data_IF_525485848559
#
_entry.id   IF_525485848559
#
_cell.length_a   1.000
_cell.length_b   1.000
_cell.length_c   1.000
_cell.angle_alpha   90.00
_cell.angle_beta   90.00
_cell.angle_gamma   90.00
#
_symmetry.space_group_name_H-M   'P 1'
#
loop_
_entity.id
_entity.type
_entity.pdbx_description
1 polymer ?
#
# COMPACT_ATOMS: atom_id res chain seq x y z
N UNK A 1 -33.67 39.80 -69.38
CA UNK A 1 -34.13 39.61 -67.88
C UNK A 1 -32.50 37.92 -67.21
N UNK A 2 -31.80 38.92 -66.42
CA UNK A 2 -31.00 37.71 -66.19
C UNK A 2 -31.27 37.85 -64.50
N UNK A 3 -32.01 36.31 -63.57
CA UNK A 3 -32.40 36.43 -62.49
C UNK A 3 -30.79 35.92 -61.49
N UNK A 4 -30.06 36.82 -60.80
CA UNK A 4 -29.42 36.20 -60.36
C UNK A 4 -29.53 35.90 -58.60
N UNK A 5 -29.48 34.57 -58.96
CA UNK A 5 -29.46 33.43 -57.35
C UNK A 5 -28.63 33.80 -56.10
N UNK A 6 -28.99 34.57 -55.30
CA UNK A 6 -27.41 34.84 -54.03
C UNK A 6 -27.83 34.12 -53.29
N UNK A 7 -26.82 33.06 -52.90
CA UNK A 7 -26.94 32.10 -52.00
C UNK A 7 -26.32 32.57 -50.92
N UNK A 8 -26.64 32.54 -49.93
CA UNK A 8 -26.07 32.93 -48.30
C UNK A 8 -25.66 31.69 -47.74
N UNK A 9 -24.36 32.02 -47.77
CA UNK A 9 -23.50 30.70 -46.82
C UNK A 9 -24.02 31.30 -45.03
N UNK A 10 -24.90 30.01 -44.75
CA UNK A 10 -24.75 30.61 -43.15
C UNK A 10 -23.69 29.45 -42.54
N UNK A 11 -22.71 30.64 -41.77
CA UNK A 11 -21.40 30.21 -41.08
C UNK A 11 -22.08 29.73 -40.16
N UNK A 12 -22.19 28.56 -39.64
CA UNK A 12 -22.22 27.56 -38.48
C UNK A 12 -21.11 27.98 -37.62
N UNK A 13 -20.96 28.82 -36.73
CA UNK A 13 -19.80 28.61 -35.42
C UNK A 13 -20.13 27.55 -34.75
N UNK A 14 -19.55 26.65 -34.96
CA UNK A 14 -19.64 25.47 -33.74
C UNK A 14 -18.57 25.82 -32.36
N UNK A 15 -19.23 26.15 -31.46
CA UNK A 15 -18.60 26.62 -30.62
C UNK A 15 -18.37 25.67 -29.57
N UNK A 16 -17.09 25.12 -30.04
CA UNK A 16 -16.62 23.78 -29.02
C UNK A 16 -16.40 24.45 -27.25
N UNK A 17 -17.87 23.35 -26.82
CA UNK A 17 -18.03 23.49 -25.48
C UNK A 17 -16.12 23.57 -24.94
N UNK A 18 -15.39 23.77 -24.16
CA UNK A 18 -14.48 23.83 -23.23
C UNK A 18 -14.63 22.47 -23.20
N UNK A 19 -13.74 21.27 -22.83
CA UNK A 19 -13.59 20.34 -22.61
C UNK A 19 -13.48 20.51 -20.72
N UNK A 20 -14.30 20.11 -19.98
CA UNK A 20 -14.11 20.25 -18.80
C UNK A 20 -13.18 19.73 -18.16
N UNK A 21 -12.07 20.04 -17.37
CA UNK A 21 -11.22 19.67 -17.42
C UNK A 21 -11.49 18.28 -15.91
N UNK A 22 -11.44 17.60 -16.08
CA UNK A 22 -11.58 16.00 -15.29
C UNK A 22 -10.72 14.93 -15.00
N UNK A 23 -10.81 14.57 -14.25
CA UNK A 23 -9.89 12.52 -14.13
C UNK A 23 -11.12 11.76 -13.31
N UNK A 24 -10.83 10.65 -14.15
CA UNK A 24 -12.13 9.50 -13.78
C UNK A 24 -10.62 8.69 -13.05
N UNK A 25 -10.99 8.05 -12.02
CA UNK A 25 -10.45 7.20 -11.17
C UNK A 25 -11.12 6.17 -10.38
N UNK A 26 -10.66 5.05 -10.88
CA UNK A 26 -10.97 3.87 -10.49
C UNK A 26 -10.10 3.04 -9.07
N UNK A 27 -10.80 3.55 -7.97
CA UNK A 27 -10.20 3.39 -6.19
C UNK A 27 -10.15 1.99 -5.40
N UNK A 28 -9.88 1.29 -5.21
CA UNK A 28 -9.64 0.02 -4.18
C UNK A 28 -9.79 1.25 -2.77
N UNK A 29 -8.98 2.34 -2.75
CA UNK A 29 -8.87 2.93 -1.15
C UNK A 29 -10.58 3.29 -0.82
N UNK A 30 -10.88 3.23 0.39
CA UNK A 30 -12.17 4.30 1.00
C UNK A 30 -12.45 5.20 1.35
N UNK A 31 -13.67 5.50 0.38
CA UNK A 31 -13.73 6.87 -0.04
C UNK A 31 -13.35 7.96 0.99
N UNK A 32 -13.73 8.00 2.75
CA UNK A 32 -12.86 8.67 4.19
C UNK A 32 -11.56 9.20 3.86
N UNK A 33 -10.76 8.16 3.10
CA UNK A 33 -9.07 8.24 3.27
C UNK A 33 -8.63 8.92 1.86
N UNK A 34 -9.69 8.95 1.16
CA UNK A 34 -9.82 10.05 -0.46
C UNK A 34 -10.04 11.18 -0.67
N UNK A 35 -10.99 11.47 -0.03
CA UNK A 35 -11.86 12.69 -0.12
C UNK A 35 -11.59 13.68 -0.03
N UNK A 36 -10.83 13.91 1.51
CA UNK A 36 -9.90 15.45 1.85
C UNK A 36 -8.94 15.51 0.64
N UNK A 37 -8.15 14.82 -0.09
CA UNK A 37 -7.16 15.10 -1.27
C UNK A 37 -7.91 15.36 -2.34
N UNK A 38 -8.82 14.83 -2.94
CA UNK A 38 -9.95 15.27 -3.68
C UNK A 38 -10.36 16.49 -3.86
N UNK A 39 -10.40 17.08 -2.50
CA UNK A 39 -11.12 18.38 -2.16
C UNK A 39 -10.00 19.41 -2.13
N UNK A 40 -8.97 19.12 -1.73
CA UNK A 40 -7.72 19.74 -2.13
C UNK A 40 -7.00 20.27 -3.00
N UNK A 41 -6.67 18.81 -4.15
CA UNK A 41 -6.78 18.97 -5.73
C UNK A 41 -7.72 19.69 -6.14
N UNK A 42 -9.03 19.72 -6.07
CA UNK A 42 -9.90 20.36 -6.85
C UNK A 42 -10.11 21.68 -6.50
N UNK A 43 -9.81 22.36 -5.34
CA UNK A 43 -9.78 23.72 -4.72
C UNK A 43 -8.42 24.68 -5.32
N UNK A 44 -7.47 23.54 -5.25
CA UNK A 44 -6.08 23.93 -6.23
C UNK A 44 -6.15 24.48 -7.27
N UNK A 45 -6.74 23.23 -8.31
CA UNK A 45 -6.35 23.25 -9.83
C UNK A 45 -7.73 23.40 -10.82
N UNK A 46 -9.05 23.53 -9.91
CA UNK A 46 -10.61 23.40 -10.77
C UNK A 46 -10.66 22.11 -11.37
N UNK A 47 -9.80 21.17 -11.21
CA UNK A 47 -10.42 19.91 -12.55
C UNK A 47 -10.72 18.74 -11.26
N UNK A 48 -11.61 18.68 -12.14
CA UNK A 48 -13.22 17.70 -11.24
C UNK A 48 -12.82 16.29 -11.27
N UNK A 49 -12.41 15.66 -10.16
CA UNK A 49 -12.17 14.51 -9.98
C UNK A 49 -13.57 13.25 -9.38
N UNK A 50 -13.52 12.51 -10.65
CA UNK A 50 -14.80 11.64 -10.95
C UNK A 50 -14.17 10.54 -10.47
N UNK A 51 -14.56 9.48 -9.41
CA UNK A 51 -14.15 8.45 -8.42
C UNK A 51 -14.84 7.24 -8.65
N UNK A 52 -14.42 5.88 -9.44
CA UNK A 52 -15.18 4.98 -8.98
C UNK A 52 -15.16 4.32 -7.82
N UNK A 53 -15.47 3.76 -6.40
CA UNK A 53 -14.72 2.73 -5.79
C UNK A 53 -15.20 1.34 -5.84
N UNK A 54 -14.23 0.38 -5.95
CA UNK A 54 -14.26 -0.79 -6.52
C UNK A 54 -13.57 -1.78 -5.04
N UNK A 55 -14.40 -2.95 -5.00
CA UNK A 55 -13.66 -3.97 -4.34
C UNK A 55 -12.84 -4.74 -4.28
N UNK A 56 -12.74 -5.77 -5.74
CA UNK A 56 -12.52 -6.18 -6.79
C UNK A 56 -12.66 -6.06 -8.36
N UNK A 57 -11.66 -6.72 -8.60
CA UNK A 57 -12.33 -6.56 -10.41
C UNK A 57 -11.44 -5.88 -11.23
N UNK A 58 -10.73 -4.91 -10.53
CA UNK A 58 -10.17 -3.52 -11.30
C UNK A 58 -9.46 -3.69 -12.33
N UNK A 59 -8.01 -4.82 -12.62
CA UNK A 59 -7.60 -4.96 -13.45
C UNK A 59 -8.30 -5.92 -15.12
N UNK A 60 -9.18 -6.35 -14.31
CA UNK A 60 -10.26 -7.43 -15.20
C UNK A 60 -11.19 -6.29 -15.90
N UNK A 61 -11.86 -5.39 -15.26
CA UNK A 61 -12.62 -4.03 -15.42
C UNK A 61 -11.65 -3.92 -16.51
N UNK A 62 -10.44 -3.09 -16.70
CA UNK A 62 -9.33 -2.05 -17.58
C UNK A 62 -9.15 -3.16 -18.44
N UNK A 63 -8.94 -4.23 -18.07
CA UNK A 63 -8.62 -5.49 -19.81
C UNK A 63 -10.44 -5.41 -21.26
N UNK A 64 -11.44 -5.36 -19.92
CA UNK A 64 -12.57 -5.48 -20.81
C UNK A 64 -13.22 -4.30 -20.89
N UNK A 65 -12.84 -3.16 -20.59
CA UNK A 65 -13.26 -1.67 -21.30
C UNK A 65 -12.39 -1.38 -22.53
N UNK A 66 -10.78 -1.83 -22.23
CA UNK A 66 -9.86 -1.54 -23.27
C UNK A 66 -9.71 -0.03 -23.39
N UNK A 67 -9.23 0.46 -24.71
CA UNK A 67 -9.59 1.29 -25.25
C UNK A 67 -10.70 2.25 -25.15
N UNK A 68 -11.71 2.28 -24.42
CA UNK A 68 -12.96 2.64 -24.36
C UNK A 68 -12.81 2.76 -22.65
N UNK A 69 -12.37 2.21 -22.20
CA UNK A 69 -12.20 2.45 -20.29
C UNK A 69 -12.21 4.24 -19.85
N UNK A 70 -13.19 4.76 -19.33
CA UNK A 70 -13.19 6.45 -19.07
C UNK A 70 -12.19 6.55 -17.97
N UNK A 71 -11.23 5.31 -17.47
CA UNK A 71 -10.54 5.27 -16.21
C UNK A 71 -9.30 6.11 -17.10
N UNK A 72 -8.57 7.11 -16.05
CA UNK A 72 -7.23 7.99 -16.42
C UNK A 72 -6.19 7.54 -15.59
N UNK A 73 -7.08 6.95 -13.99
CA UNK A 73 -6.36 7.05 -12.77
C UNK A 73 -6.46 4.96 -12.25
N UNK A 74 -5.72 4.59 -11.47
CA UNK A 74 -5.79 3.33 -10.60
C UNK A 74 -5.43 4.14 -9.52
N UNK A 75 -6.09 4.39 -8.32
CA UNK A 75 -5.66 4.02 -6.69
C UNK A 75 -5.76 2.72 -6.15
N UNK A 76 -4.73 1.86 -5.62
CA UNK A 76 -4.41 0.80 -4.63
C UNK A 76 -3.97 0.85 -3.29
N UNK A 77 -4.40 0.11 -2.94
CA UNK A 77 -3.90 0.05 -1.07
C UNK A 77 -3.00 -1.40 -1.64
N UNK A 78 -2.40 -1.95 -2.15
CA UNK A 78 -1.60 -3.20 -2.13
C UNK A 78 -0.85 -2.83 -3.72
N UNK A 79 0.48 -2.94 -3.74
CA UNK A 79 1.57 -3.34 -4.88
C UNK A 79 0.90 -3.77 -5.71
N UNK A 80 0.24 -5.62 -5.12
CA UNK A 80 0.08 -6.12 -5.85
C UNK A 80 -1.05 -5.78 -6.92
N UNK A 81 -2.29 -5.37 -7.01
CA UNK A 81 -2.89 -4.54 -7.53
C UNK A 81 -2.42 -3.77 -8.38
N UNK A 82 -1.30 -2.76 -8.58
CA UNK A 82 -0.31 -2.47 -9.56
C UNK A 82 0.43 -3.30 -10.30
N UNK A 83 1.20 -4.17 -9.64
CA UNK A 83 1.56 -5.61 -10.23
C UNK A 83 0.71 -6.13 -11.23
N UNK A 84 -0.39 -6.77 -10.87
CA UNK A 84 -1.14 -7.23 -11.64
C UNK A 84 -1.66 -6.55 -12.73
N UNK A 85 -2.36 -5.02 -12.74
CA UNK A 85 -2.43 -3.85 -13.65
C UNK A 85 -1.24 -3.78 -14.34
N UNK A 86 0.01 -3.48 -14.05
CA UNK A 86 1.19 -3.60 -14.89
C UNK A 86 1.68 -5.10 -15.75
N UNK A 87 1.50 -6.28 -15.14
CA UNK A 87 1.24 -7.68 -16.11
C UNK A 87 0.47 -7.33 -16.83
N UNK A 88 -0.92 -7.03 -16.77
CA UNK A 88 -2.19 -7.08 -17.47
C UNK A 88 -1.63 -5.83 -18.79
N UNK A 89 -1.06 -5.40 -18.79
CA UNK A 89 -0.58 -4.39 -19.59
C UNK A 89 -1.54 -3.34 -19.76
N UNK A 90 -2.47 -2.76 -18.72
CA UNK A 90 -3.16 -1.81 -18.65
C UNK A 90 -2.60 -0.67 -17.85
N UNK A 91 -1.68 -0.49 -17.89
CA UNK A 91 -1.12 0.91 -17.27
C UNK A 91 -0.08 1.20 -18.17
N UNK A 92 0.39 2.74 -18.43
CA UNK A 92 1.62 3.46 -19.32
C UNK A 92 2.50 4.27 -18.07
N UNK A 93 3.72 3.69 -18.70
CA UNK A 93 4.72 4.76 -17.73
C UNK A 93 4.04 6.31 -18.14
N UNK A 94 5.26 7.01 -17.09
CA UNK A 94 4.65 8.21 -16.62
C UNK A 94 5.94 8.94 -16.48
N UNK A 95 6.44 9.68 -17.38
CA UNK A 95 7.98 10.75 -16.89
C UNK A 95 7.33 11.91 -16.38
N UNK A 96 7.75 12.05 -15.20
CA UNK A 96 8.08 13.42 -14.40
C UNK A 96 8.68 13.64 -13.31
N UNK A 97 9.66 14.66 -13.56
CA UNK A 97 10.40 15.10 -12.21
C UNK A 97 9.93 15.42 -11.00
N UNK A 98 8.82 15.96 -11.14
CA UNK A 98 7.92 16.08 -10.22
C UNK A 98 7.76 14.63 -8.86
N UNK A 99 7.33 13.70 -9.94
CA UNK A 99 6.98 12.59 -9.21
C UNK A 99 8.17 11.57 -8.83
N UNK A 100 9.25 11.37 -9.41
CA UNK A 100 11.16 11.12 -9.09
C UNK A 100 11.45 12.15 -7.94
N UNK A 101 11.30 13.39 -7.83
CA UNK A 101 11.32 13.69 -6.94
C UNK A 101 10.63 13.42 -5.56
N UNK A 102 9.67 13.27 -5.84
CA UNK A 102 8.74 13.32 -4.68
C UNK A 102 8.75 11.56 -3.93
N UNK A 103 8.71 11.06 -4.71
CA UNK A 103 8.69 9.50 -4.72
C UNK A 103 10.27 8.59 -4.71
N UNK A 104 10.81 8.22 -3.62
CA UNK A 104 11.70 7.49 -3.78
C UNK A 104 12.08 6.15 -4.88
N UNK A 105 13.10 5.50 -5.23
CA UNK A 105 13.41 4.74 -5.89
C UNK A 105 12.49 3.66 -5.47
N UNK A 106 12.62 3.10 -4.31
CA UNK A 106 12.21 1.84 -3.64
C UNK A 106 11.17 2.34 -3.40
N UNK A 107 10.02 3.27 -3.87
CA UNK A 107 8.32 3.49 -3.51
C UNK A 107 8.26 3.60 -4.76
N UNK A 108 8.44 3.40 -6.25
CA UNK A 108 8.34 3.25 -7.29
C UNK A 108 8.60 2.36 -8.89
N UNK A 109 7.94 2.50 -9.64
CA UNK A 109 8.42 1.18 -10.49
C UNK A 109 9.45 1.59 -11.27
N UNK A 110 10.34 0.59 -11.79
CA UNK A 110 11.96 0.99 -12.09
C UNK A 110 11.39 1.61 -13.87
N UNK A 111 10.32 1.53 -14.27
CA UNK A 111 9.88 1.42 -15.52
C UNK A 111 8.84 2.47 -15.16
N UNK A 112 8.59 3.37 -14.57
CA UNK A 112 7.71 4.08 -14.19
C UNK A 112 6.07 4.07 -14.23
N UNK A 113 5.82 2.70 -14.17
CA UNK A 113 4.07 2.68 -14.67
C UNK A 113 3.26 2.76 -13.13
N UNK A 114 3.88 2.68 -11.81
CA UNK A 114 3.08 3.15 -10.73
C UNK A 114 3.91 3.92 -9.89
N UNK A 115 3.69 4.17 -9.05
CA UNK A 115 4.28 5.38 -7.86
C UNK A 115 3.46 5.27 -6.45
N UNK A 116 4.51 5.29 -5.37
CA UNK A 116 3.55 4.81 -4.19
C UNK A 116 3.56 6.16 -3.51
N UNK A 117 2.52 6.38 -3.06
CA UNK A 117 1.58 7.64 -2.03
C UNK A 117 1.50 6.73 -0.97
N UNK A 118 1.71 6.18 -0.08
CA UNK A 118 2.17 6.15 1.73
C UNK A 118 2.65 4.88 1.76
N UNK A 119 3.27 4.10 2.98
CA UNK A 119 3.85 3.07 3.36
C UNK A 119 3.04 2.46 4.37
N UNK A 120 3.12 1.21 5.21
CA UNK A 120 2.84 0.72 5.85
C UNK A 120 3.51 -0.40 6.25
N UNK A 121 4.67 -0.39 7.07
CA UNK A 121 5.54 -1.43 8.05
C UNK A 121 4.44 -2.44 8.27
N UNK A 122 5.20 -3.73 7.75
CA UNK A 122 4.82 -5.14 9.01
C UNK A 122 5.80 -5.32 9.55
N UNK A 123 5.34 -4.55 11.10
CA UNK A 123 6.31 -4.78 12.62
C UNK A 123 5.97 -6.23 13.20
N UNK A 124 6.99 -6.18 14.38
CA UNK A 124 6.62 -6.41 15.29
C UNK A 124 6.50 -5.95 16.20
N UNK A 125 5.14 -6.05 17.01
CA UNK A 125 4.31 -5.91 18.84
C UNK A 125 4.84 -6.61 19.10
N UNK A 126 6.03 -5.86 20.34
CA UNK A 126 6.79 -6.45 21.66
C UNK A 126 6.43 -6.40 22.95
N UNK A 127 6.17 -6.97 24.18
CA UNK A 127 5.61 -6.59 25.57
C UNK A 127 6.88 -6.17 25.81
N UNK A 128 6.02 -4.78 26.09
CA UNK A 128 7.24 -3.91 26.96
C UNK A 128 7.86 -4.10 28.22
N UNK A 129 7.04 -5.41 28.91
CA UNK A 129 7.99 -5.95 30.28
C UNK A 129 8.68 -7.54 29.85
N UNK A 130 8.15 -7.68 29.12
CA UNK A 130 8.81 -9.43 28.76
C UNK A 130 9.88 -9.42 27.75
N UNK A 131 10.36 -8.03 26.75
CA UNK A 131 10.79 -8.20 25.75
C UNK A 131 11.77 -6.93 25.57
N UNK A 132 13.15 -7.03 25.91
CA UNK A 132 14.21 -6.24 25.97
C UNK A 132 13.96 -5.10 25.05
N UNK A 133 14.26 -3.69 24.36
CA UNK A 133 14.45 -3.39 23.27
C UNK A 133 15.68 -4.03 22.42
N UNK A 134 15.47 -4.27 21.16
CA UNK A 134 16.88 -4.48 20.10
C UNK A 134 16.80 -6.21 20.53
N UNK A 135 15.85 -6.63 20.86
CA UNK A 135 16.24 -8.58 20.62
C UNK A 135 15.50 -8.71 19.86
N UNK A 136 14.53 -8.03 19.33
CA UNK A 136 14.04 -8.33 17.84
C UNK A 136 14.73 -7.45 16.96
N UNK A 137 15.51 -8.22 16.17
CA UNK A 137 16.67 -7.66 14.92
C UNK A 137 15.68 -7.65 13.41
N UNK A 138 15.89 -8.77 13.57
CA UNK A 138 15.48 -9.83 12.05
C UNK A 138 14.10 -10.20 11.73
N UNK A 139 13.64 -10.20 10.64
CA UNK A 139 12.38 -11.36 10.38
C UNK A 139 12.51 -12.99 10.29
N UNK A 140 14.20 -13.48 10.38
CA UNK A 140 14.87 -14.13 10.16
C UNK A 140 14.61 -14.70 11.78
N UNK A 141 15.23 -13.87 12.78
CA UNK A 141 15.32 -13.94 14.22
C UNK A 141 13.76 -14.43 14.93
N UNK A 142 12.69 -14.55 14.29
CA UNK A 142 11.48 -15.07 14.76
C UNK A 142 11.28 -16.36 14.82
N UNK A 143 11.99 -17.33 13.60
CA UNK A 143 12.53 -18.45 13.63
C UNK A 143 13.64 -19.46 15.11
N UNK A 144 14.07 -18.33 15.70
CA UNK A 144 14.82 -18.45 16.31
C UNK A 144 14.30 -19.09 17.84
N UNK A 145 14.79 -20.41 18.37
CA UNK A 145 14.17 -21.06 19.19
C UNK A 145 13.98 -19.99 20.29
N UNK A 146 15.05 -19.30 20.71
CA UNK A 146 14.65 -18.13 22.05
C UNK A 146 13.12 -17.74 22.24
N UNK A 147 12.25 -17.88 21.10
CA UNK A 147 10.66 -17.64 20.57
C UNK A 147 10.25 -18.56 21.06
N UNK A 148 10.44 -19.55 21.13
CA UNK A 148 9.91 -20.70 21.31
C UNK A 148 8.66 -20.63 22.61
N UNK A 149 7.01 -20.60 22.01
CA UNK A 149 6.36 -20.94 22.79
C UNK A 149 5.54 -19.18 23.13
N UNK A 150 6.42 -17.89 22.17
CA UNK A 150 6.65 -16.26 22.64
C UNK A 150 5.74 -15.96 21.35
N UNK A 151 5.75 -16.14 20.14
CA UNK A 151 4.85 -15.72 19.22
C UNK A 151 3.15 -16.03 19.28
N UNK A 152 2.55 -14.65 18.81
CA UNK A 152 1.05 -14.58 18.63
C UNK A 152 1.12 -14.56 17.25
N UNK A 153 0.55 -14.88 16.28
CA UNK A 153 0.04 -14.29 14.90
C UNK A 153 -1.00 -14.88 13.93
N UNK A 154 -1.80 -14.16 13.09
CA UNK A 154 -2.90 -14.11 12.42
C UNK A 154 -2.50 -15.61 11.90
N UNK A 155 -3.84 -16.26 10.83
CA UNK A 155 -3.05 -17.20 9.79
C UNK A 155 -2.21 -16.01 8.79
N UNK A 156 -1.18 -17.94 8.63
CA UNK A 156 -0.40 -17.52 8.12
C UNK A 156 -0.58 -17.50 5.72
N UNK A 157 -2.46 -17.46 5.95
CA UNK A 157 -2.46 -17.72 4.65
C UNK A 157 -3.43 -16.00 4.09
N UNK A 158 -3.00 -15.20 5.47
CA UNK A 158 -3.43 -14.00 5.78
C UNK A 158 -2.99 -13.22 4.46
N UNK A 159 -3.35 -12.18 3.06
CA UNK A 159 -2.00 -12.00 2.57
C UNK A 159 -1.34 -10.86 3.20
N UNK A 160 -1.32 -10.25 4.13
CA UNK A 160 0.05 -9.82 4.92
C UNK A 160 0.88 -10.01 5.38
N UNK A 161 0.47 -11.68 5.70
CA UNK A 161 1.29 -12.77 6.27
C UNK A 161 2.21 -13.69 4.74
N UNK A 162 1.15 -13.55 3.77
CA UNK A 162 1.83 -13.84 2.78
C UNK A 162 2.94 -13.02 1.55
N UNK A 163 2.51 -11.64 2.01
CA UNK A 163 2.79 -11.02 0.99
C UNK A 163 4.61 -10.73 2.67
N UNK A 164 4.74 -10.64 3.69
CA UNK A 164 5.86 -11.00 4.06
C UNK A 164 6.95 -12.47 3.83
N UNK A 165 6.00 -13.41 3.70
CA UNK A 165 6.29 -14.67 3.32
C UNK A 165 7.01 -14.50 1.94
N UNK A 166 6.40 -13.84 1.07
CA UNK A 166 6.91 -13.53 -0.74
C UNK A 166 8.04 -12.39 -0.50
N UNK A 167 8.36 -11.43 0.64
CA UNK A 167 9.56 -11.18 0.64
C UNK A 167 10.66 -12.10 1.30
N UNK A 168 9.92 -12.56 2.16
CA UNK A 168 11.39 -13.93 2.57
C UNK A 168 11.89 -14.75 1.46
N UNK A 169 11.20 -15.32 0.56
CA UNK A 169 11.56 -15.93 -0.86
C UNK A 169 11.94 -15.25 -1.67
N UNK A 170 11.93 -13.85 -1.78
CA UNK A 170 12.72 -13.34 -2.73
C UNK A 170 13.68 -12.99 -2.57
N UNK A 171 14.42 -12.74 -1.14
CA UNK A 171 15.52 -12.67 -0.42
C UNK A 171 16.33 -13.60 -0.17
N UNK A 172 15.58 -14.59 0.07
CA UNK A 172 16.61 -16.34 0.43
C UNK A 172 16.17 -16.92 -0.33
N UNK A 173 15.51 -17.09 -1.11
CA UNK A 173 14.73 -18.03 -2.27
C UNK A 173 13.83 -19.32 -1.05
N UNK A 174 12.86 -19.96 -1.96
CA UNK A 174 12.10 -20.85 -1.40
C UNK A 174 12.22 -21.75 -0.02
N UNK A 175 13.14 -22.12 -0.49
CA UNK A 175 13.88 -23.09 0.99
C UNK A 175 14.22 -23.01 1.94
N UNK A 176 14.66 -21.50 2.19
CA UNK A 176 15.04 -21.15 3.40
C UNK A 176 14.09 -19.94 3.74
N UNK A 177 13.05 -19.58 2.97
CA UNK A 177 11.46 -19.34 3.45
C UNK A 177 10.82 -20.55 4.20
N UNK A 178 10.96 -21.81 3.63
CA UNK A 178 10.50 -22.72 4.42
C UNK A 178 10.69 -22.90 5.17
N UNK A 179 11.89 -23.15 5.88
CA UNK A 179 13.08 -23.36 6.72
C UNK A 179 12.47 -21.91 7.43
N UNK A 180 12.33 -21.17 6.71
CA UNK A 180 12.02 -19.75 8.48
C UNK A 180 10.36 -20.32 9.22
N UNK A 181 9.11 -19.94 8.52
CA UNK A 181 8.33 -20.32 8.54
C UNK A 181 7.85 -21.49 9.07
N UNK A 182 8.89 -22.90 9.10
CA UNK A 182 8.30 -24.20 9.72
C UNK A 182 9.38 -23.50 11.22
N UNK A 183 10.32 -22.77 11.41
CA UNK A 183 10.74 -22.41 12.52
C UNK A 183 9.80 -21.48 13.53
N UNK A 184 9.14 -20.10 12.68
CA UNK A 184 8.30 -19.10 13.07
C UNK A 184 7.26 -20.26 13.61
N UNK A 185 6.35 -20.99 12.92
CA UNK A 185 5.29 -22.17 13.51
C UNK A 185 5.82 -22.57 15.02
N UNK A 186 7.02 -23.47 14.68
CA UNK A 186 7.86 -23.99 15.71
C UNK A 186 7.51 -23.19 17.16
N UNK A 187 7.43 -21.72 16.98
CA UNK A 187 7.45 -20.98 17.93
C UNK A 187 6.31 -20.03 18.30
N UNK A 188 4.94 -20.68 17.72
CA UNK A 188 4.21 -19.65 18.23
C UNK A 188 3.49 -20.63 19.56
N UNK A 189 2.74 -19.36 20.15
CA UNK A 189 2.16 -19.75 21.79
C UNK A 189 0.88 -20.60 21.38
N UNK A 190 0.30 -20.59 20.79
CA UNK A 190 -1.10 -21.12 20.30
C UNK A 190 -1.36 -21.07 18.52
N UNK A 191 -1.97 -21.88 18.18
CA UNK A 191 -2.75 -21.67 16.41
C UNK A 191 -2.77 -20.47 16.57
N UNK A 192 -2.55 -19.92 14.97
CA UNK A 192 -2.94 -18.98 14.26
C UNK A 192 -4.56 -18.61 14.41
N UNK A 193 -4.93 -17.63 15.05
CA UNK A 193 -6.04 -16.74 15.40
C UNK A 193 -6.33 -15.17 15.38
N UNK A 194 -7.53 -15.31 14.86
CA UNK A 194 -7.62 -14.13 14.95
C UNK A 194 -7.55 -12.56 13.88
N UNK A 195 -6.89 -11.20 14.46
CA UNK A 195 -6.30 -10.04 13.05
C UNK A 195 -5.19 -9.64 13.78
N UNK A 196 -5.06 -8.64 13.79
CA UNK A 196 -3.54 -8.20 14.14
C UNK A 196 -3.53 -7.55 15.55
N UNK A 197 -4.45 -6.83 15.37
CA UNK A 197 -5.16 -5.97 16.82
C UNK A 197 -5.59 -7.49 17.92
N UNK A 198 -5.80 -8.50 17.47
CA UNK A 198 -6.32 -9.52 18.20
C UNK A 198 -4.97 -10.34 19.18
N UNK A 199 -3.94 -9.87 18.04
CA UNK A 199 -2.67 -10.68 18.85
C UNK A 199 -2.05 -9.50 19.48
N UNK A 200 -1.73 -8.38 19.63
CA UNK A 200 -1.90 -7.57 20.56
C UNK A 200 -2.15 -7.53 21.94
N UNK A 201 -3.87 -7.87 21.96
CA UNK A 201 -4.50 -8.03 23.11
C UNK A 201 -4.07 -9.46 24.09
N UNK A 202 -3.58 -10.58 22.85
CA UNK A 202 -2.63 -11.78 23.57
C UNK A 202 -1.35 -11.42 24.09
N UNK A 203 -1.07 -10.54 23.45
CA UNK A 203 1.19 -10.04 24.30
C UNK A 203 0.20 -9.18 25.60
N UNK A 204 -1.32 -8.56 25.85
CA UNK A 204 -1.35 -7.44 26.79
C UNK A 204 -1.83 -8.68 27.89
N UNK A 205 -2.39 -9.57 27.57
CA UNK A 205 -2.94 -10.94 28.53
C UNK A 205 -2.27 -11.62 28.82
N UNK A 206 -0.74 -11.70 28.55
CA UNK A 206 0.46 -12.50 28.66
C UNK A 206 0.17 -14.41 28.12
N UNK A 207 -0.53 -14.57 26.85
CA UNK A 207 0.04 -15.04 26.34
C UNK A 207 1.04 -15.71 25.50
N UNK A 208 1.76 -14.27 24.83
CA UNK A 208 2.81 -14.31 23.96
C UNK A 208 3.11 -13.15 24.37
N UNK A 209 4.70 -13.40 23.67
CA UNK A 209 5.58 -11.75 24.42
C UNK A 209 5.71 -11.15 22.51
N UNK A 210 5.47 -11.32 21.64
CA UNK A 210 5.49 -10.92 20.35
C UNK A 210 4.90 -11.38 19.33
N UNK A 211 4.29 -10.65 18.34
CA UNK A 211 3.35 -10.68 17.30
C UNK A 211 3.33 -9.65 15.88
N UNK A 212 3.44 -10.63 15.18
CA UNK A 212 3.46 -9.28 13.23
C UNK A 212 2.04 -9.01 13.68
N UNK A 213 2.67 -7.32 13.20
CA UNK A 213 0.74 -6.76 12.29
C UNK A 213 1.09 -5.73 11.90
N UNK A 214 0.35 -5.15 11.12
CA UNK A 214 0.50 -3.45 10.64
C UNK A 214 0.66 -2.55 11.33
N UNK A 215 1.66 -1.20 11.52
CA UNK A 215 1.67 -0.26 12.10
C UNK A 215 0.80 0.50 12.50
N UNK A 216 -0.49 0.80 11.64
CA UNK A 216 -1.72 1.31 11.66
C UNK A 216 -2.66 0.88 12.60
N UNK A 217 -2.63 -0.12 13.12
CA UNK A 217 -3.31 -1.01 13.88
C UNK A 217 -2.92 -0.11 15.28
N UNK A 218 -1.67 -0.06 15.55
CA UNK A 218 -1.30 0.74 16.96
C UNK A 218 -2.32 1.85 17.16
N UNK A 219 -2.50 3.03 15.91
CA UNK A 219 -2.92 4.06 16.39
C UNK A 219 -4.60 4.21 16.23
N UNK A 220 -5.33 3.40 15.52
CA UNK A 220 -6.25 2.74 15.61
C UNK A 220 -6.88 1.95 17.39
N UNK A 221 -5.91 1.19 17.79
CA UNK A 221 -5.69 0.65 19.20
C UNK A 221 -5.81 1.76 19.85
N UNK A 222 -4.90 2.86 20.16
CA UNK A 222 -5.19 4.24 20.63
C UNK A 222 -5.49 4.80 20.97
N UNK A 223 -6.80 5.05 19.82
CA UNK A 223 -7.79 5.59 19.93
C UNK A 223 -9.03 4.89 20.57
N UNK A 224 -9.02 3.88 19.96
CA UNK A 224 -10.16 3.33 21.15
C UNK A 224 -10.24 3.00 22.53
N UNK A 225 -10.69 3.37 23.38
CA UNK A 225 -10.62 3.58 24.91
C UNK A 225 -10.62 1.98 25.33
N UNK A 226 -11.14 0.42 24.60
CA UNK A 226 -11.41 -0.87 25.11
C UNK A 226 -10.23 -1.52 24.63
N UNK A 227 -9.24 -1.00 23.57
CA UNK A 227 -8.04 -0.70 23.40
C UNK A 227 -6.74 -0.67 23.27
N UNK A 228 -7.04 0.71 23.99
CA UNK A 228 -5.65 1.50 24.08
C UNK A 228 -5.34 0.56 25.59
N UNK A 229 -5.22 0.16 26.50
CA UNK A 229 -4.42 -0.79 27.30
C UNK A 229 -3.68 -2.13 26.68
N UNK A 230 -4.33 -2.35 25.35
CA UNK A 230 -3.43 -3.24 24.62
C UNK A 230 -2.03 -2.79 24.37
N UNK A 231 -2.29 -1.90 23.37
CA UNK A 231 -1.51 -0.76 22.88
C UNK A 231 -1.07 -0.16 23.54
N UNK A 232 -0.68 0.34 24.62
CA UNK A 232 0.24 0.92 25.65
C UNK A 232 0.71 -0.40 26.36
N UNK A 233 0.64 -1.76 26.10
CA UNK A 233 1.45 -2.66 26.85
C UNK A 233 3.06 -3.35 25.84
N UNK A 234 2.84 -2.59 24.56
CA UNK A 234 2.89 -3.18 23.70
C UNK A 234 4.47 -1.95 23.21
N UNK A 235 5.28 -2.07 22.93
CA UNK A 235 5.95 -1.39 21.30
C UNK A 235 5.85 -1.65 20.23
N UNK A 236 6.42 -1.23 19.18
CA UNK A 236 6.74 -1.55 17.75
C UNK A 236 8.28 -1.56 17.52
N UNK A 237 8.52 -2.76 17.39
CA UNK A 237 10.02 -3.01 16.40
C UNK A 237 10.06 -3.32 15.38
N UNK A 238 10.52 -2.19 14.44
CA UNK A 238 11.04 -2.62 13.21
C UNK A 238 11.95 -3.21 12.81
N UNK A 239 11.84 -4.92 12.34
CA UNK A 239 12.84 -5.82 11.83
C UNK A 239 12.89 -5.51 10.32
N UNK A 240 14.15 -5.94 9.92
CA UNK A 240 14.98 -5.27 9.22
C UNK A 240 15.04 -7.22 8.18
N UNK A 241 15.28 -7.55 6.78
CA UNK A 241 15.62 -8.54 6.44
C UNK A 241 16.98 -8.41 6.30
N UNK A 242 18.03 -9.38 6.88
CA UNK A 242 19.37 -9.68 7.23
C UNK A 242 20.47 -8.92 5.41
N UNK A 243 20.61 -7.84 5.60
CA UNK A 243 21.09 -6.75 5.10
C UNK A 243 20.68 -5.82 4.04
N UNK A 244 19.25 -5.64 4.50
CA UNK A 244 17.57 -5.08 3.39
C UNK A 244 17.21 -4.12 4.80
N UNK A 245 16.24 -4.06 4.43
CA UNK A 245 15.13 -3.07 5.52
C UNK A 245 14.09 -3.58 5.50
N UNK A 246 12.89 -3.03 6.47
CA UNK A 246 11.89 -2.97 6.83
C UNK A 246 10.97 -3.60 5.79
N UNK A 247 9.86 -4.81 6.00
CA UNK A 247 9.19 -4.86 5.17
C UNK A 247 7.98 -3.75 4.87
N UNK A 248 8.19 -3.35 3.92
CA UNK A 248 6.85 -2.31 3.95
C UNK A 248 6.17 -2.85 2.51
N UNK A 249 4.79 -2.49 2.53
CA UNK A 249 3.65 -2.61 1.67
C UNK A 249 3.03 -1.31 1.36
N UNK A 250 2.91 -0.55 0.17
CA UNK A 250 2.29 0.41 -0.53
C UNK A 250 1.16 0.47 -0.82
N UNK A 251 0.13 1.88 -0.49
CA UNK A 251 -0.72 2.38 -1.16
C UNK A 251 0.18 3.18 -2.87
N UNK A 252 -0.67 3.04 -3.96
CA UNK A 252 -0.25 3.50 -4.74
C UNK A 252 -0.91 3.67 -5.92
N UNK A 253 -0.55 4.55 -6.81
CA UNK A 253 -1.07 5.56 -8.06
C UNK A 253 -0.45 4.79 -9.15
N UNK A 254 -1.49 4.40 -10.31
CA UNK A 254 -0.76 4.36 -11.66
C UNK A 254 -1.64 4.71 -12.67
N UNK A 255 -1.21 5.12 -13.94
CA UNK A 255 -2.02 5.94 -15.26
C UNK A 255 -2.54 4.82 -16.20
N UNK A 256 -3.83 5.02 -16.47
CA UNK A 256 -4.27 3.88 -17.27
C UNK A 256 -3.85 3.97 -18.65
N UNK A 257 -3.35 2.68 -19.16
CA UNK A 257 -2.54 2.82 -20.86
C UNK A 257 -3.55 3.67 -21.87
N UNK A 258 -4.89 3.44 -21.31
CA UNK A 258 -5.83 4.14 -22.67
C UNK A 258 -6.73 5.47 -21.32
N UNK A 259 -5.66 6.15 -20.62
CA UNK A 259 -6.23 7.51 -20.17
C UNK A 259 -6.68 8.84 -21.00
N UNK A 260 -7.85 9.10 -21.28
CA UNK A 260 -8.62 10.05 -21.89
C UNK A 260 -8.02 11.61 -21.51
N UNK A 261 -8.09 11.33 -20.26
CA UNK A 261 -7.12 12.94 -19.84
C UNK A 261 -5.71 13.08 -19.05
N UNK A 262 -5.06 12.72 -20.21
CA UNK A 262 -3.79 12.11 -19.23
C UNK A 262 -3.10 13.73 -19.01
N UNK A 263 -2.99 14.41 -19.36
CA UNK A 263 -2.27 15.96 -18.51
C UNK A 263 -2.98 16.31 -16.92
N UNK A 264 -3.97 15.83 -16.66
CA UNK A 264 -5.05 15.92 -15.95
C UNK A 264 -5.21 15.17 -14.83
N UNK A 265 -4.88 13.85 -15.42
CA UNK A 265 -4.08 12.53 -14.56
C UNK A 265 -3.08 12.74 -14.14
N UNK A 266 -1.75 13.35 -14.99
CA UNK A 266 -0.51 13.78 -14.57
C UNK A 266 -0.64 14.58 -13.56
N UNK A 267 -1.35 15.85 -13.14
CA UNK A 267 -1.60 16.92 -12.41
C UNK A 267 -2.00 15.85 -11.23
N UNK A 268 -2.98 14.99 -11.11
CA UNK A 268 -3.55 14.71 -9.76
C UNK A 268 -2.45 13.66 -9.07
N UNK A 269 -1.74 12.75 -9.74
CA UNK A 269 -0.69 12.30 -9.58
C UNK A 269 0.21 13.10 -9.06
N UNK A 270 0.91 14.42 -9.56
CA UNK A 270 1.79 15.12 -8.69
C UNK A 270 1.22 15.33 -7.72
N UNK A 271 -0.01 16.19 -7.55
CA UNK A 271 -0.59 16.39 -6.48
C UNK A 271 -0.62 15.59 -5.09
N UNK A 272 -1.07 14.02 -5.40
CA UNK A 272 -1.03 13.12 -4.49
C UNK A 272 0.46 12.57 -3.57
N UNK A 273 1.34 12.83 -4.52
CA UNK A 273 2.79 12.83 -3.80
C UNK A 273 3.53 14.27 -3.44
N UNK A 274 2.67 15.18 -3.43
CA UNK A 274 3.24 16.39 -3.14
C UNK A 274 3.40 16.49 -1.18
N UNK A 275 3.96 17.45 -0.61
CA UNK A 275 3.84 17.65 0.64
C UNK A 275 2.64 18.25 1.08
N UNK A 276 1.58 18.72 0.84
CA UNK A 276 0.28 18.71 1.08
C UNK A 276 -0.38 17.05 1.09
N UNK A 277 -0.71 16.51 -0.07
CA UNK A 277 -1.23 15.31 0.31
C UNK A 277 -0.58 14.56 0.69
N UNK A 278 1.08 14.49 1.12
CA UNK A 278 1.49 13.69 2.44
C UNK A 278 0.93 14.12 3.57
N UNK A 279 0.76 15.46 4.06
CA UNK A 279 0.00 15.63 5.22
C UNK A 279 -1.16 15.18 5.63
N UNK A 280 -2.03 15.45 4.60
CA UNK A 280 -3.87 14.92 4.71
C UNK A 280 -3.39 13.34 4.63
N UNK A 281 -2.15 12.59 4.03
CA UNK A 281 -2.06 11.16 4.75
C UNK A 281 -1.77 11.11 6.07
N UNK A 282 -0.75 11.63 6.48
CA UNK A 282 0.11 11.73 7.61
C UNK A 282 -1.44 11.89 8.86
N UNK A 283 -2.02 12.67 8.86
CA UNK A 283 -3.12 12.81 9.69
C UNK A 283 -4.19 12.19 9.29
N UNK A 284 -4.95 11.67 8.52
CA UNK A 284 -5.78 11.08 8.46
C UNK A 284 -5.77 9.48 9.09
N UNK A 285 -4.52 8.56 8.40
CA UNK A 285 -4.34 7.43 8.06
C UNK A 285 -3.45 6.82 8.86
N UNK A 286 -2.70 7.73 9.94
CA UNK A 286 -1.32 6.34 10.12
C UNK A 286 -1.01 5.79 9.79
N UNK A 287 -0.44 6.62 8.74
CA UNK A 287 0.34 5.75 7.52
C UNK A 287 2.07 6.51 7.76
N UNK A 288 3.17 6.01 7.00
CA UNK A 288 4.13 6.61 6.75
C UNK A 288 3.88 7.29 5.55
N UNK A 289 4.30 8.32 5.27
CA UNK A 289 4.67 9.49 3.96
C UNK A 289 5.96 8.57 3.24
N UNK A 290 5.73 8.11 2.10
CA UNK A 290 6.58 7.90 1.02
C UNK A 290 7.60 8.88 0.47
N UNK A 291 7.08 10.46 0.30
CA UNK A 291 8.04 11.24 0.44
C UNK A 291 9.42 11.92 1.49
N UNK A 292 10.51 12.14 1.00
CA UNK A 292 11.48 12.43 2.05
C UNK A 292 11.16 13.70 2.69
N UNK A 293 10.35 14.83 1.71
CA UNK A 293 9.49 16.15 2.61
C UNK A 293 8.75 16.10 3.20
N UNK A 294 8.15 14.65 3.61
CA UNK A 294 7.09 15.00 4.60
C UNK A 294 6.87 14.03 6.10
N UNK A 295 6.93 14.90 6.62
CA UNK A 295 7.14 14.36 8.31
C UNK A 295 5.73 13.22 8.46
N UNK A 296 6.17 12.46 9.26
CA UNK A 296 4.76 11.51 9.72
C UNK A 296 3.84 12.51 10.65
N UNK A 297 2.90 11.96 11.24
CA UNK A 297 2.29 12.67 12.28
C UNK A 297 3.11 12.51 13.63
N UNK A 298 2.58 13.31 14.70
CA UNK A 298 4.00 13.38 15.73
C UNK A 298 3.41 11.46 16.54
N UNK A 299 1.94 10.90 16.71
CA UNK A 299 1.75 9.78 16.44
C UNK A 299 2.76 8.89 16.06
N UNK A 300 2.68 8.71 14.98
CA UNK A 300 3.61 7.92 13.87
C UNK A 300 5.01 8.17 14.28
N UNK A 301 5.41 9.25 14.75
CA UNK A 301 6.82 9.50 14.69
C UNK A 301 7.00 9.01 16.13
N UNK A 302 6.14 8.75 16.95
CA UNK A 302 6.61 8.58 18.56
C UNK A 302 6.96 6.78 18.25
N UNK A 303 6.33 5.88 17.06
CA UNK A 303 6.86 4.36 16.99
C UNK A 303 7.82 4.46 16.57
N UNK A 304 8.77 5.19 15.96
CA UNK A 304 10.93 5.33 15.40
C UNK A 304 9.91 5.71 13.52
N UNK A 305 11.57 5.96 13.67
CA UNK A 305 11.76 5.73 11.79
C UNK A 305 12.21 4.15 11.76
N UNK A 306 12.12 3.64 10.30
CA UNK A 306 12.95 2.80 9.65
C UNK A 306 13.39 3.04 8.44
N UNK A 307 14.47 2.02 7.92
CA UNK A 307 14.55 2.68 6.70
C UNK A 307 13.59 0.96 5.30
N UNK A 308 13.03 1.23 4.67
CA UNK A 308 12.16 0.40 3.93
C UNK A 308 12.94 -0.88 3.36
N UNK A 309 12.49 -2.05 3.44
CA UNK A 309 13.35 -2.68 1.80
C UNK A 309 13.15 -2.25 0.84
N UNK A 310 14.43 -2.81 0.36
CA UNK A 310 14.62 -1.85 -0.98
C UNK A 310 14.49 -3.38 -2.16
N UNK A 311 13.42 -4.42 -1.98
CA UNK A 311 12.84 -5.29 -2.94
C UNK A 311 12.51 -4.52 -4.02
N UNK A 312 12.08 -5.61 -4.67
CA UNK A 312 11.48 -5.16 -6.12
C UNK A 312 10.21 -5.38 -5.73
N UNK A 313 9.04 -4.32 -5.41
CA UNK A 313 7.84 -4.46 -4.79
C UNK A 313 6.97 -5.51 -5.91
N UNK A 314 6.93 -4.97 -7.24
CA UNK A 314 6.52 -5.87 -8.32
C UNK A 314 7.41 -7.19 -8.53
N UNK A 315 8.43 -8.15 -8.22
CA UNK A 315 8.62 -8.89 -7.98
C UNK A 315 8.46 -9.91 -7.01
N UNK A 316 7.82 -8.96 -5.77
CA UNK A 316 7.31 -9.38 -4.60
C UNK A 316 5.89 -9.86 -4.76
N UNK A 317 5.07 -9.06 -5.68
CA UNK A 317 3.34 -9.40 -5.97
C UNK A 317 3.83 -11.21 -6.94
N UNK A 318 4.15 -11.34 -7.82
CA UNK A 318 4.34 -12.56 -8.84
C UNK A 318 5.06 -13.76 -7.05
N UNK A 319 5.73 -13.64 -6.17
CA UNK A 319 6.10 -14.67 -5.29
C UNK A 319 4.82 -15.12 -4.73
N UNK A 320 3.47 -13.99 -4.27
CA UNK A 320 2.70 -14.67 -3.36
C UNK A 320 1.55 -15.81 -3.64
N UNK A 321 1.29 -16.14 -4.47
CA UNK A 321 1.01 -17.42 -5.08
C UNK A 321 1.93 -18.87 -4.67
N UNK A 322 3.35 -18.16 -4.80
CA UNK A 322 3.98 -19.19 -4.13
C UNK A 322 4.25 -19.52 -2.18
N UNK A 323 4.41 -18.32 -1.73
CA UNK A 323 4.52 -17.98 -0.67
C UNK A 323 3.34 -18.91 0.24
N UNK A 324 1.65 -18.48 -0.25
CA UNK A 324 0.37 -19.13 0.03
C UNK A 324 0.42 -20.61 -0.04
N UNK A 325 0.98 -20.91 -0.89
CA UNK A 325 1.42 -22.49 -0.84
C UNK A 325 2.27 -22.97 -0.01
N UNK A 326 3.30 -22.51 0.06
CA UNK A 326 4.05 -22.64 0.73
C UNK A 326 3.77 -22.66 2.34
N UNK A 327 3.22 -21.85 2.38
CA UNK A 327 1.95 -21.60 4.07
C UNK A 327 1.10 -22.64 4.35
N UNK A 328 0.50 -23.43 3.12
CA UNK A 328 -0.42 -24.54 3.09
C UNK A 328 0.91 -25.79 3.01
N UNK A 329 1.76 -25.82 2.48
CA UNK A 329 2.60 -26.88 2.53
C UNK A 329 3.12 -27.33 4.41
N UNK A 330 3.77 -26.58 4.88
CA UNK A 330 4.42 -26.32 6.34
C UNK A 330 2.44 -26.39 7.07
N UNK A 331 2.10 -26.22 6.41
CA UNK A 331 0.69 -26.52 7.39
C UNK A 331 0.61 -24.99 8.74
N UNK A 332 0.81 -23.93 7.85
CA UNK A 332 1.22 -22.87 9.11
C UNK A 332 0.34 -22.72 10.49
N UNK A 333 -0.86 -22.66 9.78
CA UNK A 333 -2.22 -22.58 11.08
C UNK A 333 -2.96 -24.03 11.65
N UNK A 334 -2.37 -25.20 11.33
CA UNK A 334 -2.28 -26.43 12.04
C UNK A 334 -3.76 -27.27 11.94
#
# INVERSE_FOLDING_TARGET
MITRLSLTAALTLATALPALAEVNVYSYRQPELIQPLIDAFTAETGIEVNIAFLNQGLTERLEAEGKRTPADIILTADVQHLAEAVAAGVTQAVESDVLTANVPEAFRDPDNHWFGLTSRARVVYAARDRVAPGEVTTYEDLANPKWKGRICTRSGTHPYNTALTAAMIAHHGRDAAKTWLEGLKANLAQKPQGNDRAQVKSIWAGECDISLGNTYYMGEMLEDEEQRAWAEAVRIDFPVFEGDGTHVNISGVAMTKYAGHPDDALAFMEFLTSPEAQAIYAAANHEYPVSPQAEPSAMVASWGSFTADNIDLMGLAGARSEALKLAQEVDFDG
#
